data_IF_074742159035
#
_entry.id   IF_074742159035
#
_cell.length_a   1.000
_cell.length_b   1.000
_cell.length_c   1.000
_cell.angle_alpha   90.00
_cell.angle_beta   90.00
_cell.angle_gamma   90.00
#
_symmetry.space_group_name_H-M   'P 1'
#
loop_
_entity.id
_entity.type
_entity.pdbx_description
1 polymer ?
#
# COMPACT_ATOMS: atom_id res chain seq x y z
N UNK A 1 -7.00 -28.04 -17.52
CA UNK A 1 -7.83 -27.53 -18.17
C UNK A 1 -8.17 -26.28 -17.74
N UNK A 2 -8.99 -25.66 -16.62
CA UNK A 2 -9.49 -24.21 -15.94
C UNK A 2 -8.14 -23.77 -15.79
N UNK A 3 -7.16 -24.04 -15.41
CA UNK A 3 -5.78 -23.18 -15.55
C UNK A 3 -5.27 -22.69 -16.13
N UNK A 4 -5.03 -23.57 -17.91
CA UNK A 4 -4.86 -23.25 -19.12
C UNK A 4 -5.64 -21.95 -19.65
N UNK A 5 -6.97 -22.04 -19.82
CA UNK A 5 -7.98 -21.17 -20.11
C UNK A 5 -7.82 -19.91 -19.51
N UNK A 6 -7.23 -19.93 -17.93
CA UNK A 6 -6.76 -18.93 -16.81
C UNK A 6 -6.06 -18.28 -17.62
N UNK A 7 -4.78 -18.89 -18.14
CA UNK A 7 -3.72 -18.09 -18.03
C UNK A 7 -3.97 -17.49 -19.73
N UNK A 8 -4.63 -18.60 -20.88
CA UNK A 8 -5.19 -17.26 -21.88
C UNK A 8 -6.02 -16.27 -21.78
N UNK A 9 -6.82 -16.12 -20.84
CA UNK A 9 -7.55 -15.36 -20.53
C UNK A 9 -6.69 -14.08 -19.89
N UNK A 10 -5.95 -14.40 -19.16
CA UNK A 10 -4.81 -13.49 -18.41
C UNK A 10 -4.37 -12.47 -19.52
N UNK A 11 -3.21 -13.61 -20.35
CA UNK A 11 -2.83 -12.68 -21.79
C UNK A 11 -3.91 -11.59 -22.60
N UNK A 12 -4.43 -12.22 -22.89
CA UNK A 12 -5.69 -11.76 -23.71
C UNK A 12 -6.41 -10.96 -23.16
N UNK A 13 -6.77 -10.91 -22.29
CA UNK A 13 -7.76 -10.26 -21.29
C UNK A 13 -7.36 -9.22 -20.29
N UNK A 14 -6.83 -9.88 -19.38
CA UNK A 14 -7.08 -9.31 -17.47
C UNK A 14 -6.02 -8.16 -17.89
N UNK A 15 -4.24 -8.86 -18.45
CA UNK A 15 -3.18 -8.33 -18.87
C UNK A 15 -3.45 -6.60 -19.80
N UNK A 16 -4.03 -6.79 -21.04
CA UNK A 16 -4.56 -5.79 -21.92
C UNK A 16 -5.45 -5.19 -20.94
N UNK A 17 -6.42 -4.90 -20.40
CA UNK A 17 -7.35 -4.25 -19.27
C UNK A 17 -6.45 -3.68 -18.09
N UNK A 18 -5.84 -4.19 -17.86
CA UNK A 18 -4.73 -3.53 -17.03
C UNK A 18 -3.67 -2.66 -17.74
N UNK A 19 -3.13 -2.85 -18.52
CA UNK A 19 -2.19 -1.97 -19.67
C UNK A 19 -3.29 -0.46 -19.46
N UNK A 20 -4.61 -0.71 -20.51
CA UNK A 20 -5.34 0.21 -20.64
C UNK A 20 -6.02 1.05 -19.94
N UNK A 21 -6.30 0.48 -18.78
CA UNK A 21 -6.78 1.25 -17.49
C UNK A 21 -5.59 1.91 -16.74
N UNK A 22 -4.15 1.50 -16.56
CA UNK A 22 -3.23 2.64 -16.25
C UNK A 22 -2.78 3.32 -17.27
N UNK A 23 -3.08 3.46 -18.28
CA UNK A 23 -3.14 5.01 -19.39
C UNK A 23 -4.16 5.89 -19.16
N UNK A 24 -5.61 4.81 -19.06
CA UNK A 24 -6.67 6.09 -18.55
C UNK A 24 -6.53 6.43 -17.47
N UNK A 25 -6.00 5.74 -16.42
CA UNK A 25 -6.10 6.90 -15.02
C UNK A 25 -4.89 7.23 -15.02
N UNK A 26 -4.01 7.07 -15.38
CA UNK A 26 -2.63 8.45 -16.03
C UNK A 26 -3.36 9.28 -16.33
N UNK A 27 -3.89 9.65 -17.35
CA UNK A 27 -4.62 10.99 -17.69
C UNK A 27 -5.88 11.73 -17.12
N UNK A 28 -6.78 11.17 -16.61
CA UNK A 28 -7.47 11.32 -15.80
C UNK A 28 -7.32 12.07 -14.74
N UNK A 29 -6.34 11.56 -13.63
CA UNK A 29 -5.25 11.60 -12.93
C UNK A 29 -4.85 13.01 -13.22
N UNK A 30 -4.14 13.16 -14.29
CA UNK A 30 -2.93 14.03 -15.10
C UNK A 30 -3.76 15.45 -15.20
N UNK A 31 -4.89 15.23 -16.17
CA UNK A 31 -6.05 16.17 -16.14
C UNK A 31 -6.77 16.92 -15.36
N UNK A 32 -7.51 15.52 -14.45
CA UNK A 32 -8.04 16.17 -13.24
C UNK A 32 -7.72 17.19 -12.03
N UNK A 33 -6.52 16.37 -11.51
CA UNK A 33 -5.77 17.58 -10.73
C UNK A 33 -4.98 18.68 -10.98
N UNK A 34 -4.94 18.59 -12.69
CA UNK A 34 -4.82 20.35 -12.72
C UNK A 34 -5.75 21.43 -13.12
N UNK A 35 -7.22 20.63 -13.97
CA UNK A 35 -8.32 21.45 -14.24
C UNK A 35 -9.40 21.30 -12.70
N UNK A 36 -9.44 20.42 -12.02
CA UNK A 36 -10.60 19.93 -11.03
C UNK A 36 -10.22 20.23 -9.49
N UNK A 37 -10.97 19.41 -8.94
CA UNK A 37 -10.21 19.12 -7.55
C UNK A 37 -9.25 18.20 -7.35
N UNK A 38 -7.74 18.36 -6.70
CA UNK A 38 -6.77 17.72 -6.84
C UNK A 38 -7.36 16.75 -5.63
N UNK A 39 -7.93 16.80 -4.61
CA UNK A 39 -8.63 15.76 -3.64
C UNK A 39 -9.23 14.47 -3.78
N UNK A 40 -10.24 14.96 -4.99
CA UNK A 40 -10.86 14.22 -5.93
C UNK A 40 -10.13 13.65 -6.78
N UNK A 41 -9.83 14.20 -8.26
CA UNK A 41 -8.94 13.40 -8.50
C UNK A 41 -7.22 12.73 -8.68
N UNK A 42 -6.51 13.42 -7.56
CA UNK A 42 -5.52 12.77 -6.81
C UNK A 42 -5.85 11.18 -6.01
N UNK A 43 -6.86 10.78 -6.01
CA UNK A 43 -7.53 9.43 -5.14
C UNK A 43 -8.20 8.55 -5.62
N UNK A 44 -9.65 9.18 -6.44
CA UNK A 44 -10.72 8.09 -7.17
C UNK A 44 -10.33 7.41 -8.12
N UNK A 45 -9.72 8.01 -9.35
CA UNK A 45 -9.42 7.56 -10.39
C UNK A 45 -8.42 6.64 -10.27
N UNK A 46 -7.73 6.60 -8.99
CA UNK A 46 -6.33 5.32 -8.81
C UNK A 46 -7.58 4.04 -7.86
N UNK A 47 -7.91 4.88 -7.35
CA UNK A 47 -9.02 3.65 -6.46
C UNK A 47 -9.81 2.83 -7.24
N UNK A 48 -10.41 3.69 -8.62
CA UNK A 48 -11.26 2.54 -9.55
C UNK A 48 -10.62 1.68 -10.29
N UNK A 49 -9.71 2.24 -10.88
CA UNK A 49 -7.97 1.42 -11.57
C UNK A 49 -8.18 0.13 -10.50
N UNK A 50 -7.85 0.04 -9.28
CA UNK A 50 -7.33 -0.67 -8.65
C UNK A 50 -8.72 -1.82 -8.25
N UNK A 51 -9.63 -1.66 -7.93
CA UNK A 51 -10.90 -2.26 -8.33
C UNK A 51 -11.33 -3.02 -9.77
N UNK A 52 -10.93 -2.01 -10.57
CA UNK A 52 -11.18 -2.57 -11.98
C UNK A 52 -10.25 -4.03 -12.45
N UNK A 53 -8.30 -3.75 -11.77
CA UNK A 53 -7.25 -4.71 -12.13
C UNK A 53 -7.84 -6.13 -11.07
N UNK A 54 -8.76 -5.84 -9.89
CA UNK A 54 -8.75 -6.57 -9.16
C UNK A 54 -9.80 -7.83 -9.78
N UNK A 55 -10.78 -6.95 -10.45
CA UNK A 55 -12.55 -7.84 -11.02
C UNK A 55 -11.64 -8.08 -12.37
N UNK A 56 -10.70 -7.61 -12.99
CA UNK A 56 -10.29 -8.08 -14.17
C UNK A 56 -9.36 -9.51 -14.35
N UNK A 57 -8.41 -9.58 -12.94
CA UNK A 57 -8.13 -10.87 -12.58
C UNK A 57 -8.65 -12.10 -12.06
N UNK A 58 -10.13 -11.67 -11.81
CA UNK A 58 -11.16 -12.88 -11.27
C UNK A 58 -10.91 -12.94 -9.69
N UNK A 59 -10.40 -11.64 -8.92
CA UNK A 59 -9.76 -11.64 -7.87
C UNK A 59 -10.80 -11.21 -6.63
N UNK A 60 -11.17 -12.59 -5.63
CA UNK A 60 -12.27 -12.14 -4.67
C UNK A 60 -11.30 -11.30 -3.68
N UNK A 61 -12.13 -10.61 -3.16
CA UNK A 61 -11.78 -9.31 -2.01
C UNK A 61 -12.72 -9.31 -1.03
N UNK A 62 -11.71 -9.22 0.20
CA UNK A 62 -13.07 -9.50 1.47
C UNK A 62 -11.93 -8.19 2.43
N UNK A 63 -12.90 -7.38 2.90
CA UNK A 63 -12.08 -6.23 3.75
C UNK A 63 -12.84 -6.90 5.13
N UNK A 64 -12.17 -6.36 6.26
CA UNK A 64 -12.97 -6.52 7.78
C UNK A 64 -12.60 -5.05 8.31
N UNK A 65 -13.07 -4.86 9.64
CA UNK A 65 -13.24 -3.63 10.40
C UNK A 65 -12.57 -2.69 9.87
N UNK A 66 -13.01 -1.98 9.04
CA UNK A 66 -13.91 -0.93 8.36
C UNK A 66 -14.26 0.38 9.22
N UNK A 67 -15.30 -0.30 10.24
CA UNK A 67 -15.80 0.42 11.64
C UNK A 67 -14.87 0.91 12.44
N UNK A 68 -13.33 0.53 12.08
CA UNK A 68 -12.15 1.56 13.05
C UNK A 68 -11.94 2.39 12.69
N UNK A 69 -12.72 3.14 11.50
CA UNK A 69 -12.04 3.88 11.28
C UNK A 69 -12.78 5.17 11.03
N UNK A 70 -12.97 6.24 11.97
CA UNK A 70 -13.30 7.64 12.43
C UNK A 70 -13.33 8.49 10.82
N UNK A 71 -14.48 9.02 10.84
CA UNK A 71 -14.99 9.56 8.72
C UNK A 71 -13.79 11.05 8.81
N UNK A 72 -13.50 11.62 9.82
CA UNK A 72 -12.82 12.99 9.71
C UNK A 72 -11.33 12.95 10.60
N UNK A 73 -10.86 11.88 10.71
CA UNK A 73 -9.29 11.31 11.56
C UNK A 73 -8.23 11.11 10.22
N UNK A 74 -7.29 11.86 10.23
CA UNK A 74 -5.76 11.23 9.64
C UNK A 74 -5.19 10.22 10.00
N UNK A 75 -4.56 9.42 9.71
CA UNK A 75 -3.99 8.21 10.23
C UNK A 75 -2.43 7.97 9.29
N UNK A 76 -1.98 7.45 10.19
CA UNK A 76 -1.00 6.43 9.16
C UNK A 76 -0.67 5.03 9.62
N UNK A 77 -1.49 4.54 8.22
CA UNK A 77 -1.52 3.52 7.82
C UNK A 77 -0.47 2.16 7.68
N UNK A 78 0.00 1.48 8.32
CA UNK A 78 1.21 0.51 8.68
C UNK A 78 0.47 -1.28 7.56
N UNK A 79 0.82 -1.44 6.84
CA UNK A 79 0.74 -2.98 6.46
C UNK A 79 2.42 -3.69 5.96
N UNK A 80 1.75 -4.98 6.21
CA UNK A 80 2.40 -6.26 5.80
C UNK A 80 2.49 -6.04 4.16
N UNK A 81 4.02 -6.43 3.82
CA UNK A 81 4.37 -6.21 2.23
C UNK A 81 4.29 -7.21 1.47
N UNK A 82 3.28 -8.78 1.34
CA UNK A 82 3.78 -9.44 0.40
C UNK A 82 3.80 -9.94 -0.92
N UNK A 83 2.94 -8.82 -1.88
CA UNK A 83 3.16 -8.97 -3.17
C UNK A 83 2.26 -7.56 -3.76
N UNK A 84 2.67 -7.63 -5.20
CA UNK A 84 2.09 -6.49 -5.79
C UNK A 84 0.52 -5.99 -5.84
N UNK A 85 -0.18 -7.08 -5.61
CA UNK A 85 -1.30 -7.07 -5.61
C UNK A 85 -1.58 -6.39 -3.89
N UNK A 86 -0.99 -6.42 -2.99
CA UNK A 86 -1.00 -5.65 -1.99
C UNK A 86 -1.53 -4.30 -2.11
N UNK A 87 -0.93 -3.66 -3.29
CA UNK A 87 -1.12 -2.18 -3.58
C UNK A 87 -2.76 -1.98 -4.22
N UNK A 88 -3.36 -3.48 -5.28
CA UNK A 88 -4.73 -2.84 -5.28
C UNK A 88 -5.60 -3.20 -4.23
N UNK A 89 -5.13 -4.12 -3.42
CA UNK A 89 -6.34 -4.03 -2.34
C UNK A 89 -6.37 -2.93 -1.55
N UNK A 90 -5.07 -2.62 -0.82
CA UNK A 90 -5.46 -1.08 -0.05
C UNK A 90 -5.63 -0.19 -0.99
N UNK A 91 -5.12 0.49 -2.16
CA UNK A 91 -5.99 1.43 -2.99
C UNK A 91 -7.77 0.91 -3.11
N UNK A 92 -7.70 0.00 -3.69
CA UNK A 92 -9.26 0.06 -4.02
C UNK A 92 -10.44 -0.27 -2.94
N UNK A 93 -10.20 -0.89 -2.02
CA UNK A 93 -10.67 -0.94 -0.88
C UNK A 93 -10.66 -0.72 0.57
N UNK A 94 -9.47 0.18 1.02
CA UNK A 94 -9.37 0.65 1.94
C UNK A 94 -10.65 1.39 2.43
N UNK A 95 -11.16 2.27 1.47
CA UNK A 95 -12.34 3.16 1.60
C UNK A 95 -11.84 4.59 2.41
N UNK A 96 -10.61 4.92 2.85
CA UNK A 96 -10.20 6.42 2.91
C UNK A 96 -9.32 6.86 1.84
N UNK A 97 -8.97 8.12 1.44
CA UNK A 97 -8.39 9.21 0.81
C UNK A 97 -6.74 8.71 1.75
N UNK A 98 -5.71 8.46 0.66
CA UNK A 98 -4.48 8.50 1.26
C UNK A 98 -3.56 8.81 0.65
N UNK A 99 -1.99 9.11 0.99
CA UNK A 99 -0.77 9.58 -0.13
C UNK A 99 -0.10 8.47 0.44
N UNK A 100 0.67 7.36 -0.87
CA UNK A 100 1.43 6.54 -0.20
C UNK A 100 2.92 7.23 -0.86
N UNK A 101 3.59 5.84 0.96
CA UNK A 101 5.06 6.46 1.17
C UNK A 101 5.69 5.53 -0.05
N UNK A 102 6.18 6.23 -1.23
CA UNK A 102 6.48 4.61 -1.82
C UNK A 102 8.36 4.75 -2.45
N UNK A 103 9.06 4.38 -3.52
CA UNK A 103 9.77 4.10 -3.60
C UNK A 103 10.46 4.78 -4.87
N UNK A 104 11.38 6.07 -4.62
CA UNK A 104 11.57 7.33 -5.50
C UNK A 104 12.31 6.44 -7.02
N UNK A 105 12.14 5.21 -7.40
CA UNK A 105 12.52 4.56 -8.36
C UNK A 105 10.73 4.36 -9.20
N UNK A 106 10.03 4.10 -8.43
CA UNK A 106 8.37 4.15 -9.42
C UNK A 106 7.93 5.47 -9.76
N UNK A 107 8.52 6.36 -9.41
CA UNK A 107 8.75 7.42 -10.59
C UNK A 107 9.07 7.48 -11.70
N UNK A 108 10.05 6.81 -11.83
CA UNK A 108 10.26 6.94 -13.22
C UNK A 108 9.13 5.78 -14.23
N UNK A 109 8.51 5.11 -13.99
CA UNK A 109 7.76 4.14 -14.62
C UNK A 109 6.89 5.04 -15.36
N UNK A 110 6.76 4.92 -16.93
CA UNK A 110 5.69 5.53 -17.50
C UNK A 110 4.60 5.79 -17.43
N UNK A 111 3.42 6.90 -17.27
CA UNK A 111 2.35 6.78 -16.95
C UNK A 111 2.13 6.78 -15.28
N UNK A 112 2.22 5.20 -14.45
CA UNK A 112 2.03 5.66 -12.70
C UNK A 112 2.98 6.50 -12.44
N UNK A 113 4.25 6.98 -12.85
CA UNK A 113 5.32 7.85 -12.07
C UNK A 113 4.76 9.35 -12.49
N UNK A 114 4.33 9.40 -13.82
CA UNK A 114 3.39 10.91 -13.83
C UNK A 114 2.37 10.78 -12.80
N UNK A 115 1.22 9.76 -13.24
CA UNK A 115 -0.25 9.72 -12.34
C UNK A 115 0.53 10.08 -10.47
N UNK A 116 1.38 9.14 -10.27
CA UNK A 116 1.72 9.63 -8.86
C UNK A 116 2.48 10.97 -8.49
N UNK A 117 3.39 11.54 -9.21
CA UNK A 117 3.71 13.05 -9.38
C UNK A 117 2.08 13.96 -8.97
N UNK A 118 1.48 13.75 -10.15
CA UNK A 118 0.28 14.72 -10.37
C UNK A 118 -0.51 14.12 -8.61
N UNK A 119 -0.55 12.92 -8.46
CA UNK A 119 -1.35 12.69 -6.79
C UNK A 119 -0.94 13.42 -6.17
N UNK A 120 0.42 14.11 -6.16
CA UNK A 120 1.20 14.17 -4.80
C UNK A 120 1.38 13.05 -3.93
N UNK A 121 2.21 12.06 -4.46
CA UNK A 121 2.48 10.68 -3.62
C UNK A 121 3.38 11.08 -3.10
N UNK A 122 3.98 10.65 -1.89
CA UNK A 122 5.02 10.65 -1.08
C UNK A 122 6.19 9.48 -1.65
N UNK A 123 7.58 10.20 -2.44
CA UNK A 123 8.52 9.44 -2.68
C UNK A 123 9.71 9.73 -2.07
N UNK A 124 9.83 8.16 -1.48
CA UNK A 124 10.87 8.11 -0.50
C UNK A 124 12.70 7.98 -1.10
N UNK A 125 13.05 9.04 -0.97
CA UNK A 125 14.43 9.21 -1.97
C UNK A 125 15.32 8.63 -0.57
N UNK A 126 16.18 7.88 -0.07
CA UNK A 126 17.14 6.92 0.56
C UNK A 126 18.65 7.68 -0.02
N UNK A 127 18.77 8.53 -0.73
CA UNK A 127 20.32 8.72 -1.53
C UNK A 127 21.24 9.75 -0.76
N UNK A 128 20.80 10.13 0.42
CA UNK A 128 21.58 11.09 1.33
C UNK A 128 20.61 11.48 2.51
N UNK A 129 21.23 12.23 3.37
CA UNK A 129 20.11 12.63 4.62
C UNK A 129 19.29 14.14 4.40
N UNK A 130 19.70 14.96 3.22
CA UNK A 130 19.29 16.04 2.66
C UNK A 130 17.67 15.32 2.33
N UNK A 131 17.70 14.24 1.27
CA UNK A 131 16.72 13.81 0.46
C UNK A 131 15.76 13.04 1.56
N UNK A 132 15.86 12.45 2.64
CA UNK A 132 15.30 11.69 3.51
C UNK A 132 14.92 12.69 4.11
N UNK A 133 15.25 13.53 4.61
CA UNK A 133 14.83 15.13 5.22
C UNK A 133 13.31 15.41 4.47
N UNK A 134 13.78 16.06 3.33
CA UNK A 134 12.86 16.25 2.02
C UNK A 134 11.75 15.19 2.24
N UNK A 135 12.07 14.15 2.33
CA UNK A 135 10.78 12.91 2.37
C UNK A 135 9.92 12.84 3.56
N UNK A 136 10.49 13.40 5.00
CA UNK A 136 9.65 13.77 5.82
C UNK A 136 9.14 14.84 5.64
N UNK A 137 9.64 16.06 5.59
CA UNK A 137 9.08 17.38 5.20
C UNK A 137 7.73 17.23 4.58
N UNK A 138 7.81 16.87 3.37
CA UNK A 138 6.59 16.16 2.81
C UNK A 138 5.49 15.40 3.44
N UNK A 139 5.92 14.38 3.66
CA UNK A 139 4.57 13.65 4.65
C UNK A 139 4.02 14.42 5.21
N UNK A 140 4.96 15.23 6.24
CA UNK A 140 4.34 16.42 7.63
C UNK A 140 3.24 17.35 6.60
N UNK A 141 3.58 17.67 5.55
CA UNK A 141 2.87 18.81 4.99
C UNK A 141 1.63 17.88 4.69
N UNK A 142 1.32 16.77 3.87
CA UNK A 142 0.55 16.11 3.70
C UNK A 142 -0.25 15.77 5.05
N UNK A 143 -0.11 15.21 5.88
CA UNK A 143 -0.63 14.95 6.84
C UNK A 143 -1.22 15.75 7.84
N UNK A 144 -0.42 16.98 7.76
CA UNK A 144 -0.96 18.41 8.26
C UNK A 144 -2.25 18.96 7.34
N UNK A 145 -2.83 18.77 6.26
CA UNK A 145 -3.41 19.19 5.24
C UNK A 145 -5.08 18.05 5.04
N UNK A 146 -4.66 17.05 6.21
CA UNK A 146 -5.73 16.30 6.88
C UNK A 146 -5.94 15.19 5.82
N UNK A 147 -4.90 14.87 4.99
CA UNK A 147 -4.65 13.35 4.22
C UNK A 147 -4.15 12.50 5.71
N UNK A 148 -4.55 10.98 4.49
CA UNK A 148 -3.54 9.91 5.80
C UNK A 148 -2.69 9.50 4.74
N UNK A 149 -1.46 9.16 5.50
CA UNK A 149 -0.18 8.06 4.90
C UNK A 149 -0.34 6.82 4.70
N UNK A 150 -0.18 5.89 3.71
CA UNK A 150 -0.44 4.90 4.14
C UNK A 150 1.67 4.17 3.28
N UNK A 151 2.13 3.33 4.40
CA UNK A 151 3.74 2.71 4.09
C UNK A 151 3.76 1.41 4.27
N UNK A 152 4.47 0.60 3.88
CA UNK A 152 5.00 -0.34 4.41
C UNK A 152 6.09 -0.59 5.05
N UNK A 153 6.19 -0.86 6.22
CA UNK A 153 7.14 -0.12 6.83
C UNK A 153 8.58 -1.13 7.02
N UNK A 154 7.90 -2.48 6.07
CA UNK A 154 9.18 -3.41 5.88
C UNK A 154 10.19 -3.02 4.81
N UNK A 155 9.55 -1.85 3.97
CA UNK A 155 11.08 -1.44 3.07
C UNK A 155 10.79 -2.15 1.61
N UNK A 156 10.11 -3.68 1.70
CA UNK A 156 10.29 -4.11 0.37
C UNK A 156 9.47 -5.45 0.35
N UNK A 157 9.02 -5.85 -0.47
CA UNK A 157 8.22 -7.22 -0.57
C UNK A 157 8.45 -8.19 -0.04
N UNK A 158 7.79 -9.46 0.91
CA UNK A 158 8.70 -10.27 1.08
C UNK A 158 9.03 -11.31 0.23
N UNK A 159 9.93 -12.14 -0.10
CA UNK A 159 10.30 -13.23 -0.91
C UNK A 159 9.64 -14.89 -0.34
N UNK A 160 9.24 -14.97 1.16
CA UNK A 160 8.68 -16.06 1.41
C UNK A 160 7.22 -16.16 1.83
N UNK A 161 6.48 -14.90 1.73
CA UNK A 161 5.20 -14.59 2.22
C UNK A 161 5.12 -14.36 4.13
N UNK A 162 6.30 -14.49 4.32
CA UNK A 162 6.53 -13.86 6.12
C UNK A 162 6.37 -12.85 6.17
N UNK A 163 6.13 -12.09 7.31
CA UNK A 163 6.47 -10.68 7.59
C UNK A 163 7.57 -10.27 7.80
N UNK A 164 8.53 -9.59 7.38
CA UNK A 164 9.55 -8.80 7.95
C UNK A 164 9.61 -8.04 9.13
N UNK A 165 10.91 -7.25 9.51
CA UNK A 165 11.00 -6.40 10.40
C UNK A 165 10.22 -4.80 10.18
N UNK A 166 9.76 -4.14 10.85
CA UNK A 166 9.50 -2.91 10.94
C UNK A 166 10.68 -1.73 10.86
N UNK A 167 10.60 -0.83 10.42
CA UNK A 167 11.23 0.26 10.20
C UNK A 167 10.46 1.43 10.63
N UNK A 168 11.29 2.28 11.85
CA UNK A 168 10.48 3.28 12.82
C UNK A 168 9.91 4.65 12.00
N UNK A 169 10.33 4.75 10.66
CA UNK A 169 10.09 5.93 10.43
C UNK A 169 9.01 6.36 9.85
N UNK A 170 7.97 5.82 9.93
CA UNK A 170 6.14 6.01 9.81
C UNK A 170 5.95 6.16 11.37
N UNK A 171 6.51 4.98 12.05
CA UNK A 171 6.01 5.70 13.50
C UNK A 171 6.61 6.63 14.28
N UNK A 172 7.96 6.84 13.81
CA UNK A 172 8.11 8.11 14.59
C UNK A 172 7.72 9.27 13.59
N UNK A 173 7.28 9.86 12.23
CA UNK A 173 6.55 10.58 11.64
C UNK A 173 5.09 10.52 12.76
N UNK A 174 4.29 9.83 12.51
CA UNK A 174 3.01 9.46 13.89
C UNK A 174 3.40 10.13 15.10
N UNK A 175 4.15 9.43 15.65
CA UNK A 175 4.64 10.27 17.19
C UNK A 175 5.07 12.00 16.62
N UNK A 176 6.09 12.14 15.73
CA UNK A 176 6.02 13.52 15.78
C UNK A 176 4.50 14.25 15.45
N UNK A 177 3.67 13.78 15.37
CA UNK A 177 2.68 14.55 14.82
C UNK A 177 1.28 14.37 15.66
N UNK A 178 1.61 13.38 16.88
CA UNK A 178 0.17 12.85 17.36
C UNK A 178 -0.55 12.40 16.98
N UNK A 179 -0.31 11.51 15.71
CA UNK A 179 -1.32 10.72 14.79
C UNK A 179 -1.64 9.36 15.15
N UNK A 180 -2.49 9.09 15.19
CA UNK A 180 -2.85 7.84 15.02
C UNK A 180 -2.41 6.62 14.20
N UNK A 181 -2.15 4.98 14.78
CA UNK A 181 -1.54 4.44 13.86
C UNK A 181 -2.37 3.40 13.07
N UNK A 182 -2.95 2.75 12.10
CA UNK A 182 -3.78 2.30 11.77
C UNK A 182 -3.40 0.48 11.21
N UNK A 183 -2.70 -0.34 11.86
CA UNK A 183 -2.22 -1.67 11.74
C UNK A 183 -3.08 -2.09 10.44
N UNK A 184 -2.77 -2.39 9.24
CA UNK A 184 -3.38 -3.54 8.28
C UNK A 184 -3.24 -4.47 8.23
N UNK A 185 -3.41 -5.89 7.62
CA UNK A 185 -3.28 -6.94 7.45
C UNK A 185 -4.15 -7.58 6.65
N UNK A 186 -2.63 -8.02 5.48
CA UNK A 186 -2.90 -8.12 4.10
C UNK A 186 -2.56 -9.94 4.27
N UNK A 187 -3.45 -10.52 3.83
CA UNK A 187 -3.71 -12.04 3.07
C UNK A 187 -3.97 -12.51 1.49
N UNK A 188 -3.28 -13.29 1.04
CA UNK A 188 -3.60 -13.59 -0.11
C UNK A 188 -2.52 -13.21 -1.01
N UNK A 189 -2.02 -12.15 -1.01
CA UNK A 189 -1.36 -11.59 -1.84
C UNK A 189 -0.51 -11.96 -2.45
N UNK A 190 0.72 -12.43 -1.55
CA UNK A 190 1.88 -13.67 -2.18
C UNK A 190 1.11 -14.79 -2.42
N UNK A 191 0.14 -15.54 -2.27
CA UNK A 191 -0.13 -16.46 -3.24
C UNK A 191 -0.95 -16.13 -4.52
N UNK A 192 -1.42 -14.95 -4.59
CA UNK A 192 -1.91 -14.60 -6.15
C UNK A 192 -0.73 -14.51 -6.95
N UNK A 193 0.12 -13.49 -6.48
CA UNK A 193 1.45 -13.30 -7.22
C UNK A 193 2.82 -13.19 -6.38
N UNK A 194 3.31 -14.02 -6.00
CA UNK A 194 4.73 -14.29 -5.19
C UNK A 194 5.54 -12.89 -5.64
N UNK A 195 6.96 -12.89 -4.73
CA UNK A 195 8.02 -12.09 -5.85
C UNK A 195 8.83 -13.01 -5.85
N UNK A 196 9.18 -12.99 -7.10
CA UNK A 196 10.00 -14.16 -7.74
C UNK A 196 11.46 -13.15 -8.00
N UNK A 197 12.35 -14.01 -8.99
CA UNK A 197 13.35 -13.47 -9.52
C UNK A 197 13.70 -13.11 -10.46
N UNK A 198 12.39 -14.13 -11.28
CA UNK A 198 12.23 -14.24 -12.65
C UNK A 198 11.06 -12.97 -13.31
N UNK A 199 11.01 -12.76 -14.30
CA UNK A 199 10.53 -11.65 -15.08
C UNK A 199 9.28 -11.43 -15.43
N UNK A 200 8.52 -12.81 -15.57
CA UNK A 200 7.27 -13.54 -15.66
C UNK A 200 6.55 -13.68 -14.81
N UNK A 201 6.12 -13.84 -14.00
CA UNK A 201 5.06 -14.74 -13.73
C UNK A 201 2.96 -14.08 -13.93
N UNK A 202 2.43 -15.35 -14.00
CA UNK A 202 1.23 -15.01 -14.18
C UNK A 202 0.44 -15.60 -12.79
N UNK A 203 -0.54 -14.48 -12.90
CA UNK A 203 -1.71 -14.21 -11.29
C UNK A 203 -2.07 -15.75 -11.15
N UNK A 204 -1.77 -16.15 -9.83
CA UNK A 204 -2.77 -17.58 -9.39
C UNK A 204 -3.98 -16.64 -9.46
N UNK A 205 -5.06 -17.31 -9.00
CA UNK A 205 -6.57 -17.41 -8.31
C UNK A 205 -6.44 -17.51 -7.04
N UNK A 206 -6.49 -16.96 -6.41
CA UNK A 206 -6.81 -16.83 -4.44
C UNK A 206 -7.74 -15.55 -4.45
N UNK A 207 -8.54 -16.17 -3.37
CA UNK A 207 -9.21 -14.93 -2.62
C UNK A 207 -7.94 -13.92 -1.45
N UNK A 208 -8.22 -12.93 -1.73
CA UNK A 208 -7.76 -11.69 -0.77
C UNK A 208 -8.31 -11.18 0.63
N UNK A 209 -7.69 -10.95 1.50
CA UNK A 209 -8.05 -9.89 2.64
C UNK A 209 -7.60 -8.83 2.84
N UNK A 210 -8.25 -7.55 3.19
CA UNK A 210 -7.73 -6.78 3.84
C UNK A 210 -8.27 -6.49 5.26
N UNK A 211 -7.87 -6.87 6.79
CA UNK A 211 -8.09 -6.65 7.95
C UNK A 211 -7.32 -4.77 8.44
N UNK A 212 -7.94 -4.55 8.92
CA UNK A 212 -8.23 -3.35 9.29
C UNK A 212 -8.36 -3.36 10.59
N UNK A 213 -7.08 -3.12 11.51
CA UNK A 213 -7.53 -3.09 12.78
C UNK A 213 -7.63 -2.05 13.66
N UNK A 214 -8.07 -1.79 15.11
CA UNK A 214 -8.42 -0.82 15.88
C UNK A 214 -6.94 0.34 15.77
N UNK A 215 -7.27 1.33 15.93
CA UNK A 215 -6.04 2.53 15.39
C UNK A 215 -5.57 2.36 17.04
N UNK A 216 -4.21 2.52 16.98
CA UNK A 216 -3.50 3.37 18.11
C UNK A 216 -2.96 4.13 18.27
N UNK A 217 -3.94 4.93 19.19
CA UNK A 217 -3.76 6.60 19.44
C UNK A 217 -2.43 6.55 20.48
N UNK A 218 -1.22 8.05 20.35
CA UNK A 218 -0.33 7.74 20.80
C UNK A 218 -0.63 8.25 22.46
N UNK A 219 0.00 7.47 23.52
CA UNK A 219 0.13 7.67 24.44
C UNK A 219 1.39 8.40 25.59
N UNK A 220 2.11 8.91 24.65
CA UNK A 220 2.76 9.69 25.15
C UNK A 220 3.86 10.81 23.99
N UNK A 221 5.08 10.82 23.59
CA UNK A 221 5.96 11.37 22.77
C UNK A 221 6.94 10.70 23.05
N UNK A 222 7.63 10.36 22.00
CA UNK A 222 9.57 10.11 21.69
C UNK A 222 9.90 8.73 21.39
N UNK A 223 11.20 8.40 21.85
CA UNK A 223 11.53 6.98 21.00
C UNK A 223 10.20 5.90 21.96
N UNK A 224 10.08 6.02 23.04
CA UNK A 224 9.53 5.01 23.75
C UNK A 224 8.09 4.42 23.21
N UNK A 225 7.49 5.71 22.99
CA UNK A 225 6.04 5.59 22.31
C UNK A 225 6.37 5.47 21.03
N UNK A 226 7.54 5.47 19.98
CA UNK A 226 7.69 5.24 19.02
C UNK A 226 7.54 3.51 18.91
N UNK A 227 8.58 2.79 19.66
CA UNK A 227 8.73 1.53 20.15
C UNK A 227 7.90 0.52 20.59
N UNK A 228 6.98 1.49 20.84
CA UNK A 228 5.89 0.62 21.59
C UNK A 228 4.74 0.77 20.20
N UNK A 229 4.65 1.56 19.97
CA UNK A 229 3.71 1.38 18.86
C UNK A 229 3.89 0.74 17.63
N UNK A 230 5.09 0.89 17.56
CA UNK A 230 5.70 -0.24 16.27
C UNK A 230 5.23 -1.66 17.07
N UNK A 231 5.56 -2.05 17.88
CA UNK A 231 5.68 -3.23 18.74
C UNK A 231 4.22 -3.78 18.27
N UNK A 232 3.53 -3.14 19.01
CA UNK A 232 1.93 -2.84 18.47
C UNK A 232 0.91 -3.24 17.36
N UNK A 233 1.77 -2.51 16.51
CA UNK A 233 1.04 -2.45 15.10
C UNK A 233 1.72 -3.88 14.51
N UNK A 234 3.18 -4.17 14.76
CA UNK A 234 3.53 -5.40 14.50
C UNK A 234 3.11 -6.85 15.38
N UNK A 235 2.73 -6.66 16.13
CA UNK A 235 1.91 -7.71 16.90
C UNK A 235 0.35 -7.80 16.26
N UNK A 236 -0.31 -6.56 16.24
CA UNK A 236 -1.34 -6.66 15.59
C UNK A 236 -1.31 -6.67 14.19
N UNK A 237 -0.60 -6.30 12.79
CA UNK A 237 -0.67 -7.51 11.79
C UNK A 237 -0.21 -9.05 11.62
N UNK A 238 0.81 -9.09 12.65
CA UNK A 238 1.11 -10.48 12.92
C UNK A 238 -0.04 -11.48 12.87
N UNK A 239 -1.23 -11.08 14.17
CA UNK A 239 -2.05 -11.93 14.61
C UNK A 239 -3.03 -11.98 13.66
N UNK A 240 -3.51 -11.41 12.82
CA UNK A 240 -4.18 -11.86 11.34
C UNK A 240 -3.74 -12.54 10.24
N UNK A 241 -2.71 -12.51 10.16
CA UNK A 241 -1.84 -13.50 9.27
C UNK A 241 -1.95 -14.25 9.26
N UNK A 242 -2.60 -15.18 7.92
CA UNK A 242 -2.86 -16.42 7.82
C UNK A 242 -1.63 -17.14 8.65
N UNK A 243 -2.15 -19.03 9.39
CA UNK A 243 -0.81 -19.50 9.88
C UNK A 243 0.31 -19.85 9.30
N UNK A 244 0.37 -20.06 7.54
CA UNK A 244 1.66 -20.52 7.39
C UNK A 244 2.24 -19.54 6.87
N UNK A 245 1.85 -17.88 7.33
CA UNK A 245 3.20 -17.07 6.85
C UNK A 245 3.28 -16.32 8.63
N UNK A 246 2.59 -16.78 9.32
CA UNK A 246 2.68 -16.31 10.82
C UNK A 246 4.37 -16.47 10.97
N UNK A 247 4.90 -15.89 11.79
CA UNK A 247 6.38 -15.82 12.54
C UNK A 247 7.57 -15.28 11.82
N UNK A 248 8.22 -14.97 12.20
CA UNK A 248 9.59 -14.08 11.28
C UNK A 248 10.37 -15.62 10.58
N UNK A 249 11.05 -14.88 9.44
CA UNK A 249 11.36 -15.56 8.51
C UNK A 249 12.56 -15.04 7.67
N UNK A 250 13.33 -15.17 8.34
CA UNK A 250 14.85 -13.82 7.43
C UNK A 250 14.70 -14.59 6.07
N UNK A 251 14.42 -12.98 5.08
CA UNK A 251 14.27 -12.67 3.93
C UNK A 251 16.08 -13.01 3.23
N UNK A 252 15.99 -13.90 2.63
CA UNK A 252 17.29 -13.14 2.10
C UNK A 252 17.56 -12.45 0.97
N UNK A 253 17.30 -11.82 1.28
CA UNK A 253 17.40 -10.13 0.15
C UNK A 253 17.58 -8.88 0.84
N UNK A 254 17.06 -8.62 2.17
CA UNK A 254 16.97 -7.66 2.85
C UNK A 254 18.18 -7.27 3.82
#
# INVERSE_FOLDING_TARGET
MITLLYRIYQIFIAFPVMVLMTIITALEVGIGTTIGNGHFWGYYPGRWWAKVITRAFLLPVKVEGREHLEKDQSYVFVANHQGIFDIFLIYGYLGRNFKWMMKYQLGKIPFVGYACRKSHQIFVDKRGPKKIKHTYDTAREILQEGYSVTVFPEGARSFTGHMGKFRKGAFALADELQLPVVPLTINGSFDVLPRTRGFINLVNWHPMTLTIHEAIYPVGQGPDNVDATMRQAYESVMSALVPKYQGYVENPDQ
#
